data_IF_471555839709
#
_entry.id   IF_471555839709
#
_cell.length_a   1.000
_cell.length_b   1.000
_cell.length_c   1.000
_cell.angle_alpha   90.00
_cell.angle_beta   90.00
_cell.angle_gamma   90.00
#
_symmetry.space_group_name_H-M   'P 1'
#
loop_
_entity.id
_entity.type
_entity.pdbx_description
1 polymer ?
#
# COMPACT_ATOMS: atom_id res chain seq x y z
N UNK A 1 -5.29 -4.08 -1.97
CA UNK A 1 -6.20 -4.16 -3.11
C UNK A 1 -5.52 -5.98 -3.92
N UNK A 2 -4.43 -6.06 -3.43
CA UNK A 2 -3.88 -7.67 -4.21
C UNK A 2 -4.02 -8.86 -2.55
N UNK A 3 -3.59 -8.07 -1.34
CA UNK A 3 -4.37 -9.28 -0.93
C UNK A 3 -5.63 -9.88 -0.50
N UNK A 4 -6.39 -9.18 -0.83
CA UNK A 4 -7.39 -9.26 -0.49
C UNK A 4 -7.99 -10.51 -1.39
N UNK A 5 -7.84 -10.41 -2.24
CA UNK A 5 -8.24 -11.72 -3.10
C UNK A 5 -8.04 -12.81 -2.82
N UNK A 6 -6.57 -13.09 -2.67
CA UNK A 6 -5.64 -13.87 -1.58
C UNK A 6 -6.48 -15.06 -0.47
N UNK A 7 -6.90 -13.76 0.45
CA UNK A 7 -6.76 -14.36 2.00
C UNK A 7 -8.44 -14.33 2.01
N UNK A 8 -8.92 -13.22 1.71
CA UNK A 8 -10.40 -13.17 1.72
C UNK A 8 -11.10 -13.46 1.05
N UNK A 9 -11.15 -13.39 -0.62
CA UNK A 9 -11.69 -13.99 -2.01
C UNK A 9 -11.64 -13.29 -3.36
N UNK A 10 -12.07 -11.97 -3.05
CA UNK A 10 -12.83 -10.82 -3.60
C UNK A 10 -11.95 -9.47 -3.55
N UNK A 11 -11.93 -8.81 -4.12
CA UNK A 11 -11.52 -7.47 -4.07
C UNK A 11 -12.36 -6.73 -2.76
N UNK A 12 -11.56 -5.51 -2.64
CA UNK A 12 -12.10 -5.23 -1.09
C UNK A 12 -13.15 -4.60 -1.64
N UNK A 13 -14.24 -4.87 -0.50
CA UNK A 13 -15.51 -3.79 -0.72
C UNK A 13 -15.54 -2.28 -0.84
N UNK A 14 -14.63 -1.57 -0.42
CA UNK A 14 -14.21 -0.21 -0.68
C UNK A 14 -14.24 0.06 -1.87
N UNK A 15 -13.29 -0.79 -2.37
CA UNK A 15 -12.80 -0.44 -3.62
C UNK A 15 -13.44 -0.64 -4.58
N UNK A 16 -14.36 -1.92 -4.89
CA UNK A 16 -15.67 -2.32 -5.55
C UNK A 16 -16.81 -0.99 -5.30
N UNK A 17 -17.29 -0.52 -4.31
CA UNK A 17 -18.11 0.72 -4.53
C UNK A 17 -17.90 1.55 -4.86
N UNK A 18 -16.59 2.07 -5.03
CA UNK A 18 -15.66 3.54 -5.14
C UNK A 18 -15.76 3.58 -6.72
N UNK A 19 -14.65 2.31 -7.42
CA UNK A 19 -14.85 2.22 -9.00
C UNK A 19 -16.37 2.03 -9.12
N UNK A 20 -17.61 1.35 -8.67
CA UNK A 20 -18.43 1.51 -9.51
C UNK A 20 -19.44 2.68 -9.36
N UNK A 21 -19.34 3.17 -8.27
CA UNK A 21 -20.04 4.64 -8.29
C UNK A 21 -19.44 6.03 -9.32
N UNK A 22 -18.39 5.65 -9.45
CA UNK A 22 -17.45 6.43 -10.64
C UNK A 22 -17.89 6.29 -11.59
N UNK A 23 -17.50 5.21 -11.65
CA UNK A 23 -17.80 4.52 -13.31
C UNK A 23 -19.09 4.76 -13.86
N UNK A 24 -19.80 4.88 -12.96
CA UNK A 24 -21.83 5.39 -13.28
C UNK A 24 -21.38 6.62 -13.24
N UNK A 25 -20.77 7.55 -12.34
CA UNK A 25 -20.95 9.21 -12.90
C UNK A 25 -20.11 9.31 -13.75
N UNK A 26 -19.30 8.31 -14.28
CA UNK A 26 -18.35 9.22 -15.54
C UNK A 26 -19.15 8.25 -16.62
N UNK A 27 -20.56 7.89 -16.69
CA UNK A 27 -21.60 7.13 -17.74
C UNK A 27 -21.38 6.05 -18.34
N UNK A 28 -19.95 5.40 -17.64
CA UNK A 28 -19.93 4.35 -17.61
C UNK A 28 -21.40 3.09 -17.79
N UNK A 29 -21.45 1.84 -18.93
CA UNK A 29 -22.53 1.04 -18.43
C UNK A 29 -21.89 -0.11 -17.66
N UNK A 30 -20.83 -0.23 -17.59
CA UNK A 30 -20.36 -1.24 -16.37
C UNK A 30 -19.21 -0.44 -15.27
N UNK A 31 -19.12 -1.16 -14.12
CA UNK A 31 -18.12 -1.22 -13.53
C UNK A 31 -16.37 -1.03 -14.49
N UNK A 32 -15.09 -0.29 -14.08
CA UNK A 32 -14.17 -0.32 -14.57
C UNK A 32 -13.57 -1.51 -13.95
N UNK A 33 -13.78 -1.75 -12.58
CA UNK A 33 -13.33 -3.16 -11.83
C UNK A 33 -13.60 -4.36 -11.91
N UNK A 34 -13.22 -5.19 -12.72
CA UNK A 34 -13.49 -6.57 -13.51
C UNK A 34 -14.19 -7.04 -11.53
N UNK A 35 -15.10 -7.41 -11.84
CA UNK A 35 -15.97 -8.28 -11.07
C UNK A 35 -15.37 -9.90 -11.18
N UNK A 36 -14.81 -11.04 -10.25
CA UNK A 36 -14.42 -12.30 -10.03
C UNK A 36 -16.01 -13.10 -10.21
N UNK A 37 -16.52 -14.45 -10.91
CA UNK A 37 -17.03 -14.93 -10.38
C UNK A 37 -17.11 -15.71 -9.47
N UNK A 38 -18.30 -16.41 -8.82
CA UNK A 38 -18.21 -17.08 -7.42
C UNK A 38 -16.79 -18.07 -7.68
N UNK A 39 -17.09 -19.03 -8.97
CA UNK A 39 -16.03 -19.90 -8.67
C UNK A 39 -14.43 -19.61 -9.13
N UNK A 40 -14.29 -18.09 -9.43
CA UNK A 40 -12.71 -17.32 -9.73
C UNK A 40 -12.33 -17.17 -8.17
N UNK A 41 -13.40 -16.84 -7.19
CA UNK A 41 -13.17 -16.44 -5.90
C UNK A 41 -12.47 -17.57 -5.36
N UNK A 42 -13.50 -18.81 -5.56
CA UNK A 42 -13.08 -20.19 -4.47
C UNK A 42 -11.64 -20.41 -5.02
N UNK A 43 -11.75 -20.15 -6.51
CA UNK A 43 -9.65 -20.73 -6.93
C UNK A 43 -9.08 -19.80 -6.50
N UNK A 44 -9.02 -18.40 -6.05
CA UNK A 44 -8.01 -17.61 -5.98
C UNK A 44 -7.39 -17.44 -4.45
N UNK A 45 -8.90 -17.69 -3.27
CA UNK A 45 -8.82 -17.39 -2.48
C UNK A 45 -8.08 -19.11 -1.64
N UNK A 46 -7.04 -18.57 -0.71
CA UNK A 46 -5.93 -19.80 -0.23
C UNK A 46 -4.45 -20.30 -0.97
N UNK A 47 -4.54 -18.73 -1.99
CA UNK A 47 -3.22 -19.46 -3.28
C UNK A 47 -2.17 -18.59 -2.79
N UNK A 48 -1.83 -18.33 -0.93
CA UNK A 48 -0.90 -17.87 -0.64
C UNK A 48 -0.31 -18.51 0.73
N UNK A 49 0.71 -18.91 0.83
CA UNK A 49 1.53 -19.61 1.54
C UNK A 49 2.30 -18.35 3.04
N UNK A 50 2.11 -17.44 2.70
CA UNK A 50 2.89 -16.56 3.12
C UNK A 50 2.80 -14.86 2.37
N UNK A 51 2.94 -14.08 3.09
CA UNK A 51 2.75 -12.29 2.99
C UNK A 51 4.06 -11.74 2.42
N UNK A 52 4.77 -11.50 0.99
CA UNK A 52 5.95 -11.16 0.61
C UNK A 52 5.85 -9.81 0.60
N UNK A 53 6.45 -8.93 1.28
CA UNK A 53 5.90 -7.44 1.50
C UNK A 53 7.53 -6.54 0.93
N UNK A 54 7.60 -5.48 0.21
CA UNK A 54 8.37 -4.50 0.13
C UNK A 54 7.97 -3.30 0.58
N UNK A 55 9.06 -2.87 1.97
CA UNK A 55 8.59 -1.79 2.03
C UNK A 55 9.92 -1.22 2.35
N UNK A 56 9.59 0.53 2.32
CA UNK A 56 10.36 1.32 2.07
C UNK A 56 10.18 2.69 2.95
N UNK A 57 9.41 3.40 2.66
CA UNK A 57 8.61 4.28 3.50
C UNK A 57 7.08 4.52 3.82
N UNK A 58 6.80 5.79 5.20
CA UNK A 58 5.79 6.06 5.08
C UNK A 58 5.05 6.88 4.59
N UNK A 59 3.81 7.56 4.58
CA UNK A 59 3.08 8.95 4.00
C UNK A 59 2.34 9.12 4.94
N UNK A 60 2.23 10.57 5.13
CA UNK A 60 0.94 10.76 6.12
C UNK A 60 -0.26 11.21 4.78
N UNK A 61 -1.48 10.87 5.47
CA UNK A 61 -2.81 10.65 4.06
C UNK A 61 -4.28 11.53 4.51
N UNK A 62 -4.11 12.35 3.79
CA UNK A 62 -5.62 13.44 4.21
C UNK A 62 -6.60 12.90 2.79
N UNK A 63 -8.27 13.19 3.51
CA UNK A 63 -8.89 13.49 1.99
C UNK A 63 -8.57 14.30 0.61
N UNK A 64 -8.71 13.71 -0.33
CA UNK A 64 -8.56 14.54 -1.11
C UNK A 64 -9.86 14.99 -1.61
N UNK A 65 -9.98 16.32 -2.77
CA UNK A 65 -10.89 16.64 -3.46
C UNK A 65 -11.83 15.41 -4.48
N UNK A 66 -12.97 15.49 -4.32
CA UNK A 66 -14.00 14.56 -5.64
C UNK A 66 -13.50 15.11 -6.88
N UNK A 67 -12.55 14.33 -7.18
CA UNK A 67 -12.12 14.53 -9.06
C UNK A 67 -13.46 14.66 -9.62
N UNK A 68 -12.83 15.20 -11.12
CA UNK A 68 -14.12 15.65 -11.94
C UNK A 68 -14.45 14.16 -12.61
N UNK A 69 -15.78 13.54 -13.24
CA UNK A 69 -16.16 12.46 -13.95
C UNK A 69 -15.85 12.42 -15.52
N UNK A 70 -15.15 13.32 -15.92
CA UNK A 70 -15.20 13.91 -16.83
C UNK A 70 -13.74 12.70 -17.71
N UNK A 71 -13.51 12.34 -16.14
CA UNK A 71 -12.18 11.08 -16.94
C UNK A 71 -12.23 9.97 -15.90
N UNK A 72 -11.70 8.97 -16.47
CA UNK A 72 -11.14 7.71 -15.33
C UNK A 72 -9.95 7.91 -14.66
N UNK A 73 -9.71 8.29 -13.61
CA UNK A 73 -8.10 8.35 -12.98
C UNK A 73 -7.98 8.04 -11.49
N UNK A 74 -6.82 6.98 -11.61
CA UNK A 74 -7.03 6.32 -9.86
C UNK A 74 -6.64 7.29 -8.77
N UNK A 75 -6.32 8.40 -9.04
CA UNK A 75 -6.33 8.74 -7.90
C UNK A 75 -7.47 9.77 -7.35
N UNK A 76 -8.23 9.99 -8.26
CA UNK A 76 -10.04 10.00 -7.90
C UNK A 76 -10.91 9.09 -7.62
N UNK A 77 -10.29 7.47 -8.15
CA UNK A 77 -11.14 6.88 -7.22
C UNK A 77 -10.46 6.26 -5.80
N UNK A 78 -9.17 6.82 -5.72
CA UNK A 78 -8.49 6.72 -4.31
C UNK A 78 -9.07 8.05 -3.14
N UNK A 79 -9.29 9.04 -4.33
CA UNK A 79 -9.77 10.32 -3.23
C UNK A 79 -8.89 10.26 -2.15
N UNK A 80 -7.65 10.08 -1.96
CA UNK A 80 -6.49 10.27 -0.92
C UNK A 80 -5.14 11.18 -1.94
N UNK A 81 -4.84 12.53 -0.64
CA UNK A 81 -3.89 13.09 -1.19
C UNK A 81 -2.71 12.40 0.07
N UNK A 82 -1.63 12.47 -0.54
CA UNK A 82 -0.12 12.24 0.64
C UNK A 82 0.78 13.13 0.46
N UNK A 83 1.55 12.81 1.70
CA UNK A 83 2.71 13.97 1.64
C UNK A 83 3.42 13.63 3.03
N UNK A 84 4.51 14.25 3.09
CA UNK A 84 5.66 13.32 4.12
C UNK A 84 5.18 14.74 4.94
N UNK A 85 5.63 14.24 6.39
CA UNK A 85 5.29 14.89 7.39
C UNK A 85 6.75 16.20 7.55
N UNK A 86 6.68 17.69 8.23
CA UNK A 86 7.76 18.06 7.55
C UNK A 86 8.94 18.02 8.58
N UNK A 87 8.25 17.27 9.49
CA UNK A 87 9.42 16.91 10.40
C UNK A 87 10.10 15.53 10.59
N UNK A 88 9.54 14.77 9.34
CA UNK A 88 10.34 13.81 8.87
C UNK A 88 11.88 14.12 8.19
N UNK A 89 12.62 12.87 8.71
CA UNK A 89 13.74 12.71 7.70
C UNK A 89 14.04 12.30 6.34
N UNK A 90 14.40 12.74 5.44
CA UNK A 90 14.01 12.23 4.17
C UNK A 90 15.42 11.62 3.46
N UNK A 91 15.35 10.91 2.16
CA UNK A 91 16.52 10.18 1.56
C UNK A 91 16.76 11.13 0.39
N UNK A 92 17.60 10.51 -0.41
CA UNK A 92 17.74 11.36 -1.59
C UNK A 92 16.77 11.11 -2.47
N UNK A 93 16.05 10.55 -2.37
CA UNK A 93 14.68 10.50 -3.58
C UNK A 93 13.50 11.14 -3.35
N UNK A 94 13.37 11.63 -1.67
CA UNK A 94 12.19 12.01 -0.96
C UNK A 94 11.28 10.86 -0.56
N UNK A 95 12.15 9.67 -0.16
CA UNK A 95 11.64 8.77 1.00
C UNK A 95 11.73 9.21 2.48
N UNK A 96 10.53 9.78 3.04
CA UNK A 96 10.69 9.59 4.37
C UNK A 96 11.12 8.67 5.08
N UNK A 97 11.69 8.55 6.43
CA UNK A 97 12.69 7.60 7.11
C UNK A 97 11.30 7.45 8.30
N UNK A 98 10.58 6.52 8.44
CA UNK A 98 9.19 6.48 9.02
C UNK A 98 9.20 5.24 10.04
N UNK A 99 10.61 4.53 11.11
CA UNK A 99 10.53 3.20 11.32
C UNK A 99 9.17 2.72 11.70
N UNK A 100 8.55 3.39 12.69
CA UNK A 100 6.88 3.05 13.15
C UNK A 100 6.24 2.36 12.31
N UNK A 101 6.26 3.14 10.73
CA UNK A 101 5.50 2.74 9.94
C UNK A 101 5.27 1.49 9.29
N UNK A 102 6.52 0.73 9.83
CA UNK A 102 6.54 -0.91 9.06
C UNK A 102 5.83 -1.54 10.34
N UNK A 103 6.19 -1.10 11.71
CA UNK A 103 5.45 -1.82 12.59
C UNK A 103 3.82 -1.75 12.69
N UNK A 104 3.54 -0.81 12.32
CA UNK A 104 2.03 -0.27 12.38
C UNK A 104 1.12 -1.27 10.62
N UNK A 105 2.46 -0.80 9.91
CA UNK A 105 1.83 -2.14 8.49
C UNK A 105 1.78 -3.26 9.08
N UNK A 106 2.37 -4.08 10.04
CA UNK A 106 2.80 -5.61 10.48
C UNK A 106 1.43 -5.93 11.28
N UNK A 107 1.11 -4.79 11.84
CA UNK A 107 -0.47 -4.88 12.52
C UNK A 107 -1.04 -5.07 11.74
N UNK A 108 -1.45 -3.92 10.43
CA UNK A 108 -2.54 -4.31 9.84
C UNK A 108 -2.66 -5.59 9.33
N UNK A 109 -1.30 -5.84 8.33
CA UNK A 109 -1.35 -7.06 7.77
C UNK A 109 -1.76 -8.40 8.78
N UNK A 110 -1.24 -8.32 10.14
CA UNK A 110 -2.31 -9.19 11.43
C UNK A 110 -3.62 -9.11 11.73
N UNK A 111 -4.17 -8.13 10.94
CA UNK A 111 -5.14 -7.49 11.66
C UNK A 111 -6.50 -8.27 10.36
N UNK A 112 -5.84 -8.09 9.20
CA UNK A 112 -6.69 -7.84 8.21
C UNK A 112 -6.52 -9.78 7.35
N UNK A 113 -5.27 -10.60 7.98
CA UNK A 113 -5.03 -11.92 6.77
C UNK A 113 -4.88 -12.41 8.26
N UNK A 114 -5.25 -12.12 9.40
CA UNK A 114 -4.65 -13.50 10.64
C UNK A 114 -3.04 -13.60 10.44
N UNK A 115 -2.57 -14.84 11.28
CA UNK A 115 -1.33 -15.11 11.25
C UNK A 115 -0.80 -15.37 9.98
N UNK A 116 -0.90 -14.92 9.12
CA UNK A 116 0.03 -15.65 7.83
C UNK A 116 1.61 -15.13 8.34
N UNK A 117 2.67 -16.01 7.96
CA UNK A 117 3.90 -15.44 7.85
C UNK A 117 4.15 -14.63 6.80
N UNK A 118 5.07 -13.35 7.14
CA UNK A 118 5.80 -12.40 6.38
C UNK A 118 6.53 -12.32 6.47
N UNK A 119 7.57 -12.17 4.93
CA UNK A 119 8.44 -11.86 4.57
C UNK A 119 8.73 -10.76 4.17
N UNK A 120 9.76 -9.97 4.12
CA UNK A 120 10.46 -8.77 3.80
C UNK A 120 10.82 -9.22 2.59
N UNK A 121 10.70 -9.14 1.32
CA UNK A 121 10.95 -9.40 0.22
C UNK A 121 12.39 -8.11 -0.18
N UNK A 122 12.10 -6.70 0.29
CA UNK A 122 12.38 -5.53 -0.11
C UNK A 122 12.33 -4.34 1.18
N UNK A 123 13.53 -4.07 1.55
CA UNK A 123 13.75 -2.98 2.30
C UNK A 123 15.26 -2.00 2.10
N UNK A 124 15.40 -1.23 2.33
CA UNK A 124 16.23 0.07 2.02
C UNK A 124 16.18 1.50 1.57
N UNK A 125 17.28 1.89 1.92
CA UNK A 125 17.71 3.51 1.38
C UNK A 125 18.93 4.27 0.61
N UNK A 126 18.10 4.44 -0.63
CA UNK A 126 19.05 5.34 -1.73
C UNK A 126 19.61 6.31 -0.98
N UNK A 127 20.62 5.99 -1.60
CA UNK A 127 21.77 7.51 -1.69
C UNK A 127 22.10 8.06 -2.81
N UNK A 128 23.17 9.19 -2.92
CA UNK A 128 23.67 9.45 -4.15
C UNK A 128 24.86 9.23 -4.61
N UNK A 129 25.03 8.20 -3.71
CA UNK A 129 26.46 7.26 -4.50
C UNK A 129 27.77 8.05 -4.32
N UNK A 130 27.83 9.10 -3.21
CA UNK A 130 29.05 10.40 -3.48
C UNK A 130 30.24 9.91 -2.06
N UNK A 131 29.38 9.38 -1.59
CA UNK A 131 30.44 8.98 -0.02
C UNK A 131 30.16 7.60 -0.01
N UNK A 132 31.17 7.04 0.53
CA UNK A 132 31.11 5.25 1.18
C UNK A 132 30.54 5.51 2.83
N UNK A 133 30.79 6.92 3.26
CA UNK A 133 30.03 6.94 4.71
C UNK A 133 28.26 7.70 4.67
N UNK A 134 27.75 6.39 4.84
CA UNK A 134 26.09 5.85 4.77
C UNK A 134 25.55 5.74 6.10
N UNK A 135 25.41 6.69 6.83
CA UNK A 135 25.44 6.82 8.42
C UNK A 135 23.54 6.96 8.45
N UNK A 136 23.00 7.48 7.29
CA UNK A 136 21.84 7.79 7.03
C UNK A 136 21.17 6.60 6.90
N UNK A 137 21.45 5.46 6.26
CA UNK A 137 21.03 4.03 5.81
C UNK A 137 21.22 3.09 6.77
N UNK A 138 22.62 3.31 7.90
CA UNK A 138 23.10 2.94 9.04
C UNK A 138 21.28 2.86 9.85
N UNK A 139 21.43 4.26 10.42
CA UNK A 139 19.85 4.75 10.81
C UNK A 139 18.79 3.87 10.26
N UNK A 140 18.67 4.38 8.94
CA UNK A 140 17.39 3.83 8.78
C UNK A 140 17.47 1.99 9.00
N UNK A 141 18.47 1.29 8.55
CA UNK A 141 18.31 -0.05 8.95
C UNK A 141 18.15 -0.45 10.37
N UNK A 142 19.25 0.29 11.56
CA UNK A 142 19.23 -0.29 13.23
C UNK A 142 17.23 0.63 13.20
N UNK A 143 16.53 1.42 12.59
CA UNK A 143 15.47 2.03 13.00
C UNK A 143 14.28 1.28 12.67
N UNK A 144 14.30 0.15 11.46
CA UNK A 144 13.11 -0.12 10.78
C UNK A 144 13.06 -1.73 11.40
N UNK A 145 14.73 -2.10 11.82
CA UNK A 145 14.55 -3.19 12.52
C UNK A 145 14.02 -3.85 13.83
N UNK A 146 14.59 -2.59 14.82
CA UNK A 146 13.97 -2.30 15.86
C UNK A 146 12.58 -2.08 16.04
N UNK A 147 11.52 -1.88 14.79
CA UNK A 147 10.33 -1.98 14.83
C UNK A 147 9.61 -3.39 14.05
N UNK A 148 10.94 -3.95 13.64
CA UNK A 148 9.98 -5.34 13.63
C UNK A 148 10.45 -5.97 14.48
N UNK A 149 11.52 -6.62 14.90
CA UNK A 149 11.53 -7.25 16.35
C UNK A 149 10.80 -6.53 17.80
#
# INVERSE_FOLDING_TARGET
MFFNPMFNGDWPDIVKDRVAERSKAEGLASSRLPAFTPEEIEFIKGTSDYIAINHYTSMMVANGVEGTYSKTDYNFDTRAVTSNHPDWDESFVGWALVPSGVRELLKHLKKAYGDAPVIFAETGLPDDGSSLEDDLRIQYFHGYFCNIL
#
